data_IF_704835396294
#
_entry.id   IF_704835396294
#
_cell.length_a   1.000
_cell.length_b   1.000
_cell.length_c   1.000
_cell.angle_alpha   90.00
_cell.angle_beta   90.00
_cell.angle_gamma   90.00
#
_symmetry.space_group_name_H-M   'P 1'
#
loop_
_entity.id
_entity.type
_entity.pdbx_description
1 polymer ?
#
# COMPACT_ATOMS: atom_id res chain seq x y z
N UNK A 1 -3.05 6.91 1.77
CA UNK A 1 -1.88 6.90 0.38
C UNK A 1 -2.15 5.45 -0.15
N UNK A 2 -2.03 5.59 -1.12
CA UNK A 2 -1.90 4.85 -2.44
C UNK A 2 -1.02 4.96 -3.93
N UNK A 3 0.14 3.58 -3.24
CA UNK A 3 1.19 3.76 -3.90
C UNK A 3 1.44 2.49 -4.83
N UNK A 4 1.53 2.48 -6.04
CA UNK A 4 1.11 1.33 -7.28
C UNK A 4 2.05 1.34 -8.05
N UNK A 5 2.88 2.40 -8.13
CA UNK A 5 4.18 2.20 -9.53
C UNK A 5 5.03 2.16 -8.28
N UNK A 6 5.87 3.44 -7.57
CA UNK A 6 7.27 4.04 -7.61
C UNK A 6 7.56 3.12 -6.18
N UNK A 7 8.33 2.10 -5.65
CA UNK A 7 8.77 1.65 -4.64
C UNK A 7 9.84 2.90 -3.72
N UNK A 8 10.69 3.85 -4.73
CA UNK A 8 11.31 4.96 -3.88
C UNK A 8 9.96 6.00 -3.43
N UNK A 9 8.72 5.79 -3.79
CA UNK A 9 7.77 6.68 -2.70
C UNK A 9 7.21 6.26 -1.84
N UNK A 10 6.95 4.76 -1.84
CA UNK A 10 7.10 4.10 -0.53
C UNK A 10 8.33 4.39 0.84
N UNK A 11 9.67 4.55 0.31
CA UNK A 11 10.69 4.29 0.90
C UNK A 11 11.11 6.29 1.70
N UNK A 12 10.12 7.27 0.45
CA UNK A 12 10.02 8.26 0.99
C UNK A 12 8.87 8.44 1.79
N UNK A 13 7.66 7.71 1.88
CA UNK A 13 6.91 8.04 2.99
C UNK A 13 7.24 7.22 4.33
N UNK A 14 7.84 6.05 4.53
CA UNK A 14 8.11 5.80 5.81
C UNK A 14 9.55 6.75 6.24
N UNK A 15 10.05 7.35 5.28
CA UNK A 15 10.90 8.24 6.15
C UNK A 15 10.39 9.92 6.31
N UNK A 16 9.59 10.30 5.54
CA UNK A 16 8.51 11.12 6.28
C UNK A 16 7.74 10.85 7.59
N UNK A 17 7.44 9.67 7.90
CA UNK A 17 6.99 9.08 8.90
C UNK A 17 7.89 8.79 9.89
N UNK A 18 8.85 8.60 10.12
CA UNK A 18 10.15 8.76 10.86
C UNK A 18 10.16 10.35 11.14
N UNK A 19 10.65 10.88 10.63
CA UNK A 19 11.02 12.48 11.03
C UNK A 19 10.46 12.99 11.04
N UNK A 20 8.61 12.74 10.84
CA UNK A 20 8.05 14.03 11.16
C UNK A 20 6.72 13.68 12.75
N UNK A 21 6.85 12.30 12.05
CA UNK A 21 5.74 11.34 13.09
C UNK A 21 4.03 11.10 12.70
N UNK A 22 4.01 11.92 11.52
CA UNK A 22 2.57 12.49 10.84
C UNK A 22 2.54 10.95 9.99
N UNK A 23 1.67 10.37 10.41
CA UNK A 23 1.04 9.18 9.82
C UNK A 23 -0.37 9.46 8.69
N UNK A 24 -0.54 8.78 7.87
CA UNK A 24 -1.29 9.08 7.12
C UNK A 24 -2.28 7.96 8.03
N UNK A 25 -3.85 7.72 7.34
CA UNK A 25 -4.84 7.13 7.76
C UNK A 25 -4.94 5.40 7.32
N UNK A 26 -4.05 5.24 6.42
CA UNK A 26 -3.49 3.80 5.77
C UNK A 26 -2.52 3.90 4.42
N UNK A 27 -2.05 3.08 4.20
CA UNK A 27 -1.15 3.03 3.34
C UNK A 27 -1.46 1.83 2.26
N UNK A 28 -2.16 1.44 1.20
CA UNK A 28 -1.67 1.02 0.33
C UNK A 28 -0.54 0.60 -0.39
N UNK A 29 0.51 0.20 -0.05
CA UNK A 29 1.78 0.12 -1.04
C UNK A 29 1.87 -1.23 -1.64
N UNK A 30 1.43 -1.17 -2.58
CA UNK A 30 1.81 -2.00 -3.98
C UNK A 30 2.18 -1.41 -5.18
N UNK A 31 3.43 -1.57 -4.85
CA UNK A 31 4.23 -1.16 -6.11
C UNK A 31 4.93 -1.87 -6.79
N UNK A 32 5.02 -2.05 -8.03
CA UNK A 32 5.51 -3.01 -9.07
C UNK A 32 6.91 -2.70 -9.65
N UNK A 33 7.52 -4.27 -9.71
CA UNK A 33 9.21 -3.61 -10.18
C UNK A 33 9.93 -4.82 -9.48
N UNK A 34 11.18 -4.90 -10.19
CA UNK A 34 12.16 -5.36 -10.41
C UNK A 34 13.59 -5.03 -9.05
N UNK A 35 13.16 -3.95 -8.93
CA UNK A 35 14.14 -3.64 -8.38
C UNK A 35 13.39 -2.45 -7.21
N UNK A 36 13.66 -3.11 -5.73
CA UNK A 36 13.29 -2.11 -4.75
C UNK A 36 11.84 -2.38 -4.31
N UNK A 37 11.25 -2.89 -5.42
CA UNK A 37 9.64 -2.97 -4.79
C UNK A 37 9.30 -3.99 -3.61
N UNK A 38 10.01 -5.25 -3.82
CA UNK A 38 9.92 -6.30 -3.00
C UNK A 38 10.47 -6.08 -1.06
N UNK A 39 11.48 -4.97 -1.36
CA UNK A 39 12.27 -4.25 -0.30
C UNK A 39 11.17 -3.25 0.43
N UNK A 40 10.94 -2.39 -0.03
CA UNK A 40 9.68 -1.63 -0.12
C UNK A 40 8.57 -1.68 1.06
N UNK A 41 8.46 -2.88 0.23
CA UNK A 41 6.85 -3.07 0.58
C UNK A 41 7.34 -4.19 2.05
N UNK A 42 8.71 -4.83 1.71
CA UNK A 42 9.10 -5.26 3.30
C UNK A 42 9.06 -4.43 4.55
N UNK A 43 9.82 -3.12 4.07
CA UNK A 43 10.28 -1.87 5.31
C UNK A 43 8.71 -1.66 5.24
N UNK A 44 7.78 -1.30 4.57
CA UNK A 44 6.49 -1.16 5.13
C UNK A 44 5.97 -2.24 6.10
N UNK A 45 5.86 -3.41 6.10
CA UNK A 45 5.63 -4.77 6.69
C UNK A 45 6.46 -4.38 7.98
N UNK A 46 7.68 -4.18 7.79
CA UNK A 46 8.44 -4.36 9.49
C UNK A 46 8.81 -2.75 10.01
N UNK A 47 8.02 -2.31 9.92
CA UNK A 47 8.27 -0.61 10.11
C UNK A 47 7.78 -0.28 11.44
N UNK A 48 8.20 0.43 12.60
CA UNK A 48 7.64 0.17 13.71
C UNK A 48 6.87 1.42 14.15
N UNK A 49 6.00 2.35 13.02
CA UNK A 49 5.71 3.38 13.38
C UNK A 49 4.37 3.46 13.63
N UNK A 50 3.76 1.68 13.10
CA UNK A 50 2.61 1.45 13.63
C UNK A 50 1.59 2.03 12.76
N UNK A 51 1.85 1.92 11.30
CA UNK A 51 0.75 2.51 10.29
C UNK A 51 -0.17 1.29 9.56
N UNK A 52 -0.94 1.56 9.79
CA UNK A 52 -2.22 0.62 8.82
C UNK A 52 -1.49 0.47 7.31
N UNK A 53 -1.87 -0.85 6.88
CA UNK A 53 -1.58 -1.26 5.41
C UNK A 53 -2.54 -2.32 5.56
N UNK A 54 -1.61 -1.97 3.60
CA UNK A 54 -2.05 -2.95 2.75
C UNK A 54 -1.42 -3.09 1.74
N UNK A 55 -0.51 -4.28 1.57
CA UNK A 55 0.81 -4.91 0.75
C UNK A 55 0.57 -6.18 0.20
N UNK A 56 0.85 -6.30 -1.01
CA UNK A 56 1.14 -7.43 -1.91
C UNK A 56 2.66 -7.85 -1.75
N UNK A 57 3.21 -8.60 -0.87
CA UNK A 57 4.49 -8.59 -0.82
C UNK A 57 5.48 -9.50 -2.43
N UNK A 58 6.14 -9.24 -1.88
CA UNK A 58 7.44 -9.67 -3.52
C UNK A 58 7.23 -8.60 -4.38
N UNK A 59 7.63 -9.02 -6.17
CA UNK A 59 7.52 -8.18 -6.91
C UNK A 59 6.31 -7.42 -7.61
N UNK A 60 5.31 -8.23 -7.11
CA UNK A 60 4.06 -8.06 -8.41
C UNK A 60 3.66 -7.10 -7.75
N UNK A 61 2.65 -5.99 -8.51
CA UNK A 61 2.03 -4.53 -8.11
C UNK A 61 1.57 -3.83 -9.60
N UNK A 62 1.57 -2.85 -8.81
CA UNK A 62 0.95 -1.81 -10.19
C UNK A 62 -0.62 -1.12 -9.85
N UNK A 63 -1.00 0.07 -10.38
CA UNK A 63 -1.72 0.97 -10.46
C UNK A 63 -2.70 0.51 -10.49
N UNK A 64 -3.26 -0.54 -11.43
CA UNK A 64 -4.60 -1.25 -11.48
C UNK A 64 -4.66 -2.22 -10.15
N UNK A 65 -4.29 -3.05 -9.60
CA UNK A 65 -3.98 -3.91 -8.78
C UNK A 65 -4.34 -2.54 -7.18
N UNK A 66 -3.85 -1.56 -7.06
CA UNK A 66 -4.10 -0.66 -6.20
C UNK A 66 -4.89 0.03 -6.30
N UNK A 67 -5.38 0.38 -7.90
CA UNK A 67 -7.10 1.04 -7.51
C UNK A 67 -8.25 -0.26 -7.42
N UNK A 68 -7.55 -1.29 -7.89
CA UNK A 68 -8.59 -2.34 -7.47
C UNK A 68 -8.98 -1.90 -6.00
N UNK A 69 -8.20 -2.07 -5.20
CA UNK A 69 -7.80 -1.97 -3.66
C UNK A 69 -8.69 -0.74 -2.98
N UNK A 70 -8.30 0.41 -3.99
CA UNK A 70 -8.97 1.26 -3.43
C UNK A 70 -10.58 1.83 -3.99
N UNK A 71 -10.86 0.61 -5.05
CA UNK A 71 -12.63 1.01 -5.11
C UNK A 71 -12.91 0.12 -4.17
N UNK A 72 -12.50 -1.39 -4.23
CA UNK A 72 -12.91 -2.46 -3.46
C UNK A 72 -13.52 -1.88 -1.50
N UNK A 73 -12.55 -1.11 -1.24
CA UNK A 73 -12.67 -0.32 0.63
C UNK A 73 -13.39 0.62 0.23
N UNK A 74 -13.42 1.71 -1.36
CA UNK A 74 -14.73 2.61 -1.12
C UNK A 74 -16.29 2.44 -1.74
N UNK A 75 -16.05 0.53 -1.84
CA UNK A 75 -17.78 -0.12 -2.41
C UNK A 75 -18.54 -0.04 -1.17
N UNK A 76 -19.50 0.27 -1.17
CA UNK A 76 -21.07 -0.27 0.04
C UNK A 76 -21.71 -1.87 -0.24
N UNK A 77 -21.34 -2.29 -1.89
CA UNK A 77 -21.60 -3.81 -2.36
C UNK A 77 -20.57 -4.70 -2.02
N UNK A 78 -19.05 -4.31 -1.26
CA UNK A 78 -18.42 -5.19 -1.09
C UNK A 78 -17.66 -5.31 0.52
N UNK A 79 -18.46 -4.28 0.71
CA UNK A 79 -18.34 -4.46 2.64
C UNK A 79 -19.18 -5.25 3.15
N UNK A 80 -20.32 -6.17 2.36
CA UNK A 80 -20.77 -7.31 2.79
C UNK A 80 -20.05 -8.57 1.97
N UNK A 81 -19.52 -8.64 1.43
CA UNK A 81 -18.58 -9.19 0.08
C UNK A 81 -20.24 -10.35 -0.30
N UNK A 82 -21.12 -9.38 -0.77
CA UNK A 82 -22.66 -10.00 -1.12
C UNK A 82 -22.31 -10.10 -2.49
N UNK A 83 -21.23 -11.13 -3.15
CA UNK A 83 -21.16 -11.03 -4.95
C UNK A 83 -23.01 -11.16 -5.35
N UNK A 84 -22.99 -10.01 -6.26
CA UNK A 84 -24.19 -9.66 -7.06
C UNK A 84 -23.80 -10.84 -8.38
N UNK A 85 -25.00 -11.23 -8.31
CA UNK A 85 -25.52 -12.55 -8.82
C UNK A 85 -26.18 -12.26 -9.99
#
# INVERSE_FOLDING_TARGET
>A
MAIGNAPTALFRLLEVVRDTGVKPAGVIGIPVGFMGAAESKQALVDNPFGLEYLALLGRRGGSAVTVAAVNAIASTDERTNQVRA
#
